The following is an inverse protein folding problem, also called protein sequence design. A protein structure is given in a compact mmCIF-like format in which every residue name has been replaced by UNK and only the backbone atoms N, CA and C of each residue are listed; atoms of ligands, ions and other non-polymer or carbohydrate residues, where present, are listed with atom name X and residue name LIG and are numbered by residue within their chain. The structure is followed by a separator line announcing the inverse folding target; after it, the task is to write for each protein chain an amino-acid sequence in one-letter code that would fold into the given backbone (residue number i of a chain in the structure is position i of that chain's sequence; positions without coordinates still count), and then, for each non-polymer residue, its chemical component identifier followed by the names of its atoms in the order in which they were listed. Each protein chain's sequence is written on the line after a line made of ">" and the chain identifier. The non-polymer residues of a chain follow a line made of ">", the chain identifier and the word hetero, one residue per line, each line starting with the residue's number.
data_IF_972655362510
#
_entry.id   IF_972655362510
#
_cell.length_a   1.000
_cell.length_b   1.000
_cell.length_c   1.000
_cell.angle_alpha   90.00
_cell.angle_beta   90.00
_cell.angle_gamma   90.00
#
_symmetry.space_group_name_H-M   'P 1'
#
loop_
_entity.id
_entity.type
_entity.pdbx_description
1 polymer ?
#
# COMPACT_ATOMS: atom_id res chain seq x y z
N UNK A 1 -5.90 3.27 0.90
CA UNK A 1 -4.21 3.80 0.39
C UNK A 1 -3.32 2.62 0.99
N UNK A 2 -3.81 1.44 1.54
CA UNK A 2 -3.12 0.08 1.80
C UNK A 2 -3.32 -0.43 1.04
N UNK A 3 -2.44 -1.74 0.26
CA UNK A 3 -2.40 -3.13 -0.55
C UNK A 3 -2.65 -2.29 -2.10
N UNK A 4 -1.99 -1.91 -2.42
CA UNK A 4 -1.53 -1.55 -3.83
C UNK A 4 -0.20 -2.31 -4.85
N UNK A 5 0.51 -2.68 -3.50
CA UNK A 5 1.72 -3.38 -3.77
C UNK A 5 1.53 -4.88 -4.46
N UNK A 6 1.10 -5.47 -5.10
CA UNK A 6 0.65 -6.53 -5.22
C UNK A 6 1.27 -7.53 -6.10
N UNK A 7 1.05 -8.50 -6.91
CA UNK A 7 1.60 -9.57 -7.91
C UNK A 7 0.84 -9.51 -8.84
N UNK A 8 1.45 -9.26 -9.77
CA UNK A 8 0.99 -9.71 -11.23
C UNK A 8 1.14 -11.73 -11.35
N UNK A 9 0.13 -12.18 -11.07
CA UNK A 9 -0.37 -13.62 -11.03
C UNK A 9 0.61 -14.44 -12.49
N UNK A 10 0.01 -13.50 -13.64
CA UNK A 10 0.39 -14.10 -14.61
C UNK A 10 1.95 -14.42 -15.34
N UNK A 11 2.70 -13.40 -14.66
CA UNK A 11 3.85 -13.62 -14.99
C UNK A 11 5.04 -13.62 -14.24
N UNK A 12 4.38 -14.71 -12.87
CA UNK A 12 5.34 -15.56 -11.80
C UNK A 12 5.17 -17.66 -12.30
N UNK A 13 6.76 -17.41 -12.21
CA UNK A 13 6.81 -18.91 -12.11
C UNK A 13 5.58 -19.10 -11.36
N UNK A 14 5.17 -21.19 -11.08
CA UNK A 14 4.37 -21.72 -9.96
C UNK A 14 5.55 -21.38 -8.83
N UNK A 15 6.76 -21.50 -8.93
CA UNK A 15 7.80 -21.59 -7.33
C UNK A 15 7.90 -19.84 -6.90
N UNK A 16 7.76 -19.22 -7.76
CA UNK A 16 8.16 -17.80 -7.35
C UNK A 16 6.55 -17.37 -6.51
N UNK A 17 5.28 -17.61 -7.53
CA UNK A 17 4.19 -17.20 -6.37
C UNK A 17 3.83 -18.48 -5.25
N UNK A 18 4.37 -19.46 -5.73
CA UNK A 18 4.86 -20.57 -3.73
C UNK A 18 5.53 -19.66 -2.85
N UNK A 19 6.49 -19.33 -3.28
CA UNK A 19 7.39 -18.58 -2.42
C UNK A 19 6.64 -17.07 -1.69
N UNK A 20 5.89 -15.95 -3.01
CA UNK A 20 5.78 -14.83 -2.02
C UNK A 20 4.29 -15.23 -1.31
N UNK A 21 3.60 -16.69 -1.06
CA UNK A 21 2.47 -16.88 -0.34
C UNK A 21 2.95 -17.46 0.75
N UNK A 22 4.12 -18.19 0.56
CA UNK A 22 5.14 -18.45 1.78
C UNK A 22 4.89 -17.14 2.97
N UNK A 23 5.66 -16.45 2.16
CA UNK A 23 6.16 -14.81 3.06
C UNK A 23 4.76 -13.89 3.30
N UNK A 24 3.76 -14.09 2.55
CA UNK A 24 2.31 -13.17 2.83
C UNK A 24 1.54 -14.26 3.95
N UNK A 25 1.70 -15.33 3.99
CA UNK A 25 1.12 -16.44 5.16
C UNK A 25 1.81 -16.30 6.33
N UNK A 26 3.49 -16.25 6.21
CA UNK A 26 4.25 -16.23 7.11
C UNK A 26 3.80 -14.35 8.27
N UNK A 27 3.72 -13.53 7.22
CA UNK A 27 3.34 -12.09 8.09
C UNK A 27 1.92 -12.46 8.42
N UNK A 28 1.27 -13.20 8.05
CA UNK A 28 -0.08 -13.06 8.48
C UNK A 28 -0.21 -13.97 9.99
N UNK A 29 1.09 -15.36 9.85
CA UNK A 29 0.86 -15.61 11.17
C UNK A 29 1.09 -14.97 12.03
N UNK A 30 2.61 -14.24 11.65
CA UNK A 30 3.25 -13.07 12.97
C UNK A 30 2.41 -12.13 13.46
N UNK A 31 1.22 -11.12 12.23
CA UNK A 31 0.46 -10.85 13.11
C UNK A 31 -0.39 -11.45 14.14
N UNK A 32 -0.86 -12.71 13.88
CA UNK A 32 -1.42 -13.54 14.82
C UNK A 32 -1.26 -13.85 16.32
N UNK A 33 0.17 -14.21 16.20
CA UNK A 33 0.99 -14.74 17.12
C UNK A 33 1.32 -13.33 17.97
N UNK A 34 2.07 -12.51 17.07
CA UNK A 34 1.89 -10.82 18.18
C UNK A 34 0.89 -10.51 18.65
N UNK A 35 -0.23 -10.27 17.89
CA UNK A 35 -1.27 -8.81 17.92
C UNK A 35 -2.76 -9.81 17.70
N UNK A 36 -3.05 -11.14 17.64
CA UNK A 36 -4.30 -11.73 17.39
C UNK A 36 -4.61 -11.89 16.53
N UNK A 37 -6.00 -11.98 16.64
CA UNK A 37 -6.96 -11.72 15.22
C UNK A 37 -7.12 -10.10 14.91
N UNK A 38 -6.93 -9.16 15.54
CA UNK A 38 -7.38 -8.19 15.14
C UNK A 38 -6.04 -7.74 14.32
N UNK A 39 -4.75 -8.20 14.89
CA UNK A 39 -3.53 -7.84 13.92
C UNK A 39 -3.44 -8.37 12.22
N UNK A 40 -4.09 -9.52 12.51
CA UNK A 40 -4.57 -10.52 11.63
C UNK A 40 -5.36 -9.62 10.29
N UNK A 41 -6.23 -9.11 10.94
CA UNK A 41 -6.84 -7.78 10.07
C UNK A 41 -5.89 -6.89 9.10
N UNK A 42 -5.04 -6.43 10.03
CA UNK A 42 -4.08 -5.40 8.93
C UNK A 42 -3.20 -6.07 8.72
N UNK A 43 -3.68 -7.33 7.84
CA UNK A 43 -2.40 -8.45 6.61
C UNK A 43 -2.67 -7.16 5.34
N UNK A 44 -1.25 -6.82 5.13
CA UNK A 44 -1.69 -6.11 3.46
C UNK A 44 -0.12 -6.74 2.49
N UNK A 45 -0.28 -6.25 1.34
CA UNK A 45 0.10 -6.56 0.34
C UNK A 45 1.96 -5.95 0.33
N UNK A 46 1.19 -4.80 0.86
CA UNK A 46 2.39 -3.36 1.27
C UNK A 46 3.63 -3.92 1.92
N UNK A 47 2.99 -4.45 2.99
CA UNK A 47 4.01 -4.91 4.39
C UNK A 47 4.54 -6.33 4.07
N UNK A 48 3.56 -7.26 2.75
CA UNK A 48 4.60 -8.41 2.48
C UNK A 48 5.59 -8.20 1.40
N UNK A 49 5.46 -7.60 0.81
CA UNK A 49 6.62 -6.65 0.05
C UNK A 49 7.62 -6.15 0.76
N UNK A 50 7.30 -5.26 2.25
CA UNK A 50 8.63 -4.83 3.00
C UNK A 50 9.30 -6.23 3.20
N UNK A 51 8.41 -7.30 3.97
CA UNK A 51 9.21 -8.52 4.50
C UNK A 51 10.11 -9.00 2.99
N UNK A 52 9.62 -9.43 1.98
CA UNK A 52 10.79 -9.83 1.13
C UNK A 52 11.60 -9.46 0.25
N UNK A 53 11.39 -7.74 0.26
CA UNK A 53 12.66 -6.94 0.49
C UNK A 53 13.36 -7.15 1.14
N UNK A 54 13.46 -6.77 2.20
CA UNK A 54 14.42 -6.50 3.33
C UNK A 54 14.89 -8.10 3.39
N UNK A 55 14.00 -8.92 3.33
CA UNK A 55 14.95 -10.61 3.37
C UNK A 55 15.89 -10.69 2.42
N UNK A 56 15.54 -10.11 1.33
CA UNK A 56 16.38 -10.27 -0.13
C UNK A 56 17.73 -9.47 0.32
N UNK A 57 17.05 -8.38 0.52
CA UNK A 57 18.57 -7.07 1.32
C UNK A 57 19.40 -7.53 1.98
N UNK A 58 19.01 -8.11 2.84
CA UNK A 58 19.47 -8.28 4.22
C UNK A 58 20.32 -9.63 4.66
N UNK A 59 19.54 -10.94 3.77
CA UNK A 59 19.89 -12.28 4.34
C UNK A 59 19.72 -12.82 5.36
N UNK A 60 18.87 -12.31 6.24
CA UNK A 60 18.15 -13.23 7.86
C UNK A 60 18.26 -14.69 6.99
N UNK A 61 18.32 -15.22 8.62
CA UNK A 61 18.18 -16.25 9.01
C UNK A 61 16.72 -16.39 8.34
N UNK A 62 16.20 -17.18 7.38
CA UNK A 62 14.76 -17.93 6.83
C UNK A 62 14.15 -18.79 7.72
N UNK A 63 13.47 -18.83 8.50
CA UNK A 63 12.84 -20.14 9.23
C UNK A 63 10.98 -20.44 8.00
N UNK A 64 11.64 -21.82 7.61
CA UNK A 64 10.07 -22.49 6.76
C UNK A 64 9.89 -22.84 7.82
N UNK A 65 8.18 -22.94 7.61
CA UNK A 65 7.18 -24.42 8.20
C UNK A 65 5.96 -24.24 7.72
N UNK A 66 5.25 -24.49 8.08
CA UNK A 66 3.76 -24.90 8.25
C UNK A 66 2.57 -24.16 9.24
N UNK A 67 1.64 -23.63 8.59
CA UNK A 67 0.50 -23.22 9.61
C UNK A 67 -1.18 -23.09 8.84
N UNK A 68 -2.13 -23.17 10.04
CA UNK A 68 -3.34 -23.32 9.78
C UNK A 68 -3.60 -21.73 9.52
N UNK A 69 -4.37 -21.58 8.26
CA UNK A 69 -5.23 -20.36 8.02
C UNK A 69 -6.04 -20.86 7.96
N UNK A 70 -7.38 -19.57 9.01
CA UNK A 70 -8.89 -19.37 9.10
C UNK A 70 -9.40 -19.76 7.97
N UNK A 71 -9.26 -19.51 6.46
CA UNK A 71 -9.58 -19.26 5.10
C UNK A 71 -9.04 -20.78 4.83
N UNK A 72 -8.14 -21.29 5.15
CA UNK A 72 -7.67 -22.24 4.32
C UNK A 72 -7.48 -23.81 5.74
N UNK A 73 -9.08 -23.82 6.36
CA UNK A 73 -8.65 -24.55 7.49
C UNK A 73 -8.10 -26.38 7.30
N UNK A 74 -8.33 -26.71 6.43
CA UNK A 74 -8.36 -28.33 5.80
C UNK A 74 -6.83 -28.35 5.12
N UNK A 75 -5.90 -27.23 4.80
CA UNK A 75 -4.48 -27.04 4.44
C UNK A 75 -4.02 -26.47 4.76
N UNK A 76 -2.50 -26.90 5.21
CA UNK A 76 -1.58 -26.64 5.60
C UNK A 76 -1.00 -25.22 4.90
N UNK A 77 -0.92 -24.40 5.06
CA UNK A 77 -0.40 -23.38 4.24
C UNK A 77 1.42 -23.21 4.62
N UNK A 78 2.25 -23.30 3.11
CA UNK A 78 3.77 -23.28 3.71
C UNK A 78 3.90 -22.03 4.37
N UNK A 79 5.07 -21.30 4.97
CA UNK A 79 5.40 -20.40 5.72
C UNK A 79 6.84 -19.90 5.70
N UNK A 80 7.27 -19.06 5.19
CA UNK A 80 8.89 -18.39 5.39
C UNK A 80 8.59 -17.14 6.45
N UNK A 81 9.07 -17.63 7.38
CA UNK A 81 9.34 -16.13 8.38
C UNK A 81 10.82 -15.90 8.71
N UNK A 82 11.23 -14.58 9.25
CA UNK A 82 12.06 -13.85 9.56
C UNK A 82 11.99 -13.07 10.60
N UNK A 83 13.03 -12.20 10.51
CA UNK A 83 12.93 -10.93 11.70
C UNK A 83 12.16 -9.95 11.21
N UNK A 84 11.95 -9.53 9.76
CA UNK A 84 11.82 -8.62 8.62
C UNK A 84 9.86 -9.27 9.14
N UNK A 85 9.49 -10.62 9.36
CA UNK A 85 8.07 -10.69 9.51
C UNK A 85 7.46 -10.43 10.57
N UNK A 86 8.72 -10.05 11.70
CA UNK A 86 8.12 -9.67 12.41
C UNK A 86 8.05 -7.75 12.78
N UNK A 87 9.45 -7.02 11.64
CA UNK A 87 9.03 -5.81 11.72
C UNK A 87 8.00 -5.65 11.28
N UNK A 88 7.48 -6.18 10.23
CA UNK A 88 6.75 -5.60 9.32
C UNK A 88 5.37 -6.33 10.04
N UNK A 89 4.75 -6.76 10.79
CA UNK A 89 3.94 -7.17 11.88
C UNK A 89 3.70 -6.04 12.72
N UNK A 90 4.68 -5.19 13.03
CA UNK A 90 4.99 -4.37 13.88
C UNK A 90 4.70 -3.03 13.46
N UNK A 91 5.19 -2.72 12.05
CA UNK A 91 4.77 -1.54 11.09
C UNK A 91 3.34 -1.77 10.66
N UNK A 92 2.90 -3.13 10.25
CA UNK A 92 1.02 -2.75 10.32
C UNK A 92 0.43 -2.09 11.30
N UNK A 93 0.54 -3.26 12.54
CA UNK A 93 -0.20 -2.39 13.55
C UNK A 93 0.06 -0.62 14.04
N UNK A 94 1.63 -0.21 13.81
CA UNK A 94 1.80 1.17 13.92
C UNK A 94 0.82 2.40 12.56
N UNK A 95 0.50 1.72 11.72
CA UNK A 95 0.39 2.40 10.55
C UNK A 95 -1.63 2.39 10.35
N UNK A 96 -2.11 1.16 11.05
CA UNK A 96 -3.46 0.60 11.51
C UNK A 96 -4.05 1.45 12.64
N UNK A 97 -2.87 1.98 13.32
CA UNK A 97 -3.27 2.23 14.47
C UNK A 97 -3.29 3.83 14.46
N UNK A 98 -2.28 4.45 13.96
CA UNK A 98 -2.49 5.85 13.69
C UNK A 98 -3.87 5.99 12.91
N UNK A 99 -4.07 5.36 11.66
CA UNK A 99 -4.90 5.50 10.76
C UNK A 99 -6.00 5.80 11.48
N UNK A 100 -6.35 4.98 12.34
CA UNK A 100 -7.95 4.65 12.69
C UNK A 100 -7.69 5.11 14.14
N UNK A 101 -7.01 5.98 14.42
CA UNK A 101 -7.11 7.16 14.93
C UNK A 101 -7.33 8.71 14.84
N UNK A 102 -6.72 8.95 13.35
CA UNK A 102 -6.88 9.89 12.49
C UNK A 102 -8.58 9.71 12.04
N UNK A 103 -9.03 8.48 11.27
CA UNK A 103 -10.14 8.60 10.76
C UNK A 103 -11.45 8.70 11.95
N UNK A 104 -10.98 8.39 13.19
CA UNK A 104 -11.97 8.85 14.20
C UNK A 104 -12.19 10.24 14.41
N UNK A 105 -11.02 10.80 14.64
CA UNK A 105 -10.95 12.70 14.91
C UNK A 105 -12.03 12.87 13.83
N UNK A 106 -11.94 12.65 12.65
CA UNK A 106 -12.80 13.25 11.59
C UNK A 106 -14.45 12.29 10.81
N UNK A 107 -14.73 11.41 11.27
CA UNK A 107 -15.18 10.78 10.74
C UNK A 107 -16.36 10.34 11.84
N UNK A 108 -16.17 10.43 13.31
CA UNK A 108 -16.51 9.82 14.59
C UNK A 108 -16.95 8.24 14.36
N UNK A 109 -16.41 7.74 13.10
CA UNK A 109 -16.85 6.06 12.89
C UNK A 109 -16.93 5.31 13.85
N UNK A 110 -17.65 4.64 14.85
CA UNK A 110 -17.53 3.98 16.04
C UNK A 110 -16.68 2.59 15.97
N UNK A 111 -16.66 2.04 14.84
CA UNK A 111 -16.34 0.97 14.44
C UNK A 111 -14.31 1.07 14.49
N UNK A 112 -13.91 2.15 14.30
CA UNK A 112 -12.76 2.32 13.91
C UNK A 112 -12.16 2.50 15.34
N UNK A 113 -12.86 3.22 16.01
CA UNK A 113 -12.43 3.49 17.65
C UNK A 113 -12.29 2.32 18.45
N UNK A 114 -13.20 1.35 18.21
CA UNK A 114 -13.05 -0.01 18.83
C UNK A 114 -12.23 -0.66 18.00
N UNK A 115 -11.54 -0.38 16.75
CA UNK A 115 -10.83 -1.36 15.91
C UNK A 115 -9.34 -0.86 17.09
N UNK A 116 -9.04 0.72 17.11
CA UNK A 116 -7.79 1.00 17.46
C UNK A 116 -7.96 1.14 19.16
N UNK A 117 -9.19 1.05 19.98
CA UNK A 117 -8.82 0.45 21.15
C UNK A 117 -8.66 -0.80 21.05
N UNK A 118 -8.92 -1.39 20.31
CA UNK A 118 -8.43 -2.89 20.64
C UNK A 118 -6.85 -3.35 19.93
N UNK A 119 -6.20 -2.63 19.40
CA UNK A 119 -4.92 -2.36 18.88
C UNK A 119 -3.97 -1.60 19.81
N UNK A 120 -4.57 -0.67 20.48
CA UNK A 120 -3.99 0.43 21.58
C UNK A 120 -3.50 -0.47 22.74
N UNK A 121 -3.97 -1.63 23.07
CA UNK A 121 -3.29 -2.44 24.26
C UNK A 121 -2.63 -3.17 23.88
N UNK A 122 -2.14 -3.61 23.03
CA UNK A 122 -0.80 -4.09 21.80
C UNK A 122 0.45 -2.79 21.32
N UNK A 123 -0.44 -2.16 21.25
CA UNK A 123 0.47 -1.08 20.38
C UNK A 123 1.65 0.15 21.69
N UNK A 124 1.03 -0.18 22.86
CA UNK A 124 2.15 1.12 23.83
C UNK A 124 3.47 0.16 24.19
N UNK A 125 3.53 -1.00 23.78
CA UNK A 125 4.94 -1.67 23.71
C UNK A 125 5.49 -1.56 22.58
N UNK A 126 5.14 -1.42 21.49
CA UNK A 126 5.47 -0.88 20.33
C UNK A 126 5.80 0.04 20.00
N UNK A 127 5.34 1.11 20.32
CA UNK A 127 5.31 2.62 20.23
C UNK A 127 6.48 2.66 21.10
N UNK A 128 6.88 2.25 22.03
CA UNK A 128 8.37 2.65 23.18
C UNK A 128 9.40 2.04 22.04
N UNK A 129 9.38 1.00 21.63
CA UNK A 129 10.30 -0.16 21.03
C UNK A 129 10.81 1.14 19.11
N UNK A 130 9.76 1.98 19.21
CA UNK A 130 10.07 2.36 17.32
C UNK A 130 9.47 3.64 17.67
N UNK A 131 10.40 4.43 19.04
CA UNK A 131 9.28 5.61 19.45
C UNK A 131 9.92 6.63 18.40
N UNK A 132 11.01 7.05 17.84
CA UNK A 132 11.45 8.06 16.52
C UNK A 132 10.47 7.67 15.65
N UNK A 133 10.39 6.41 14.92
CA UNK A 133 9.73 6.02 13.46
C UNK A 133 8.36 6.07 14.12
N UNK A 134 7.38 5.85 15.31
CA UNK A 134 6.23 6.02 15.64
C UNK A 134 5.85 7.53 15.82
N UNK A 135 6.53 8.56 16.17
CA UNK A 135 6.70 10.34 15.95
C UNK A 135 6.51 10.69 14.77
N UNK A 136 7.39 9.89 14.18
CA UNK A 136 7.46 10.79 12.82
C UNK A 136 6.46 10.09 11.91
N UNK A 137 6.00 8.89 11.56
CA UNK A 137 5.01 7.96 10.99
C UNK A 137 3.63 9.41 11.76
N UNK A 138 3.41 9.04 12.90
CA UNK A 138 2.15 10.32 13.44
C UNK A 138 2.19 11.65 13.00
N UNK A 139 3.47 12.38 12.90
CA UNK A 139 3.48 13.91 12.70
C UNK A 139 3.22 13.90 10.92
N UNK A 140 3.61 12.82 10.21
CA UNK A 140 3.23 12.71 8.37
C UNK A 140 1.86 12.31 8.36
N UNK A 141 1.36 11.52 9.36
CA UNK A 141 -0.22 11.21 9.00
C UNK A 141 -1.16 12.30 9.22
N UNK A 142 -0.88 13.40 10.48
CA UNK A 142 -1.69 14.44 11.22
C UNK A 142 -1.18 15.46 9.83
N UNK A 143 -0.22 15.35 9.85
CA UNK A 143 0.29 16.79 8.54
C UNK A 143 -0.95 16.04 6.91
N UNK A 144 -0.74 15.03 6.84
CA UNK A 144 -1.45 14.52 5.65
C UNK A 144 -3.25 14.69 5.74
N UNK A 145 -4.03 14.91 7.16
CA UNK A 145 -5.03 14.73 7.55
C UNK A 145 -5.50 16.36 7.69
N UNK A 146 -4.27 17.07 8.26
CA UNK A 146 -4.20 18.69 7.72
C UNK A 146 -4.24 18.99 6.00
N UNK A 147 -3.82 18.61 5.52
CA UNK A 147 -3.44 19.07 3.75
C UNK A 147 -4.91 18.86 3.22
N UNK A 148 -5.50 17.13 3.88
CA UNK A 148 -6.73 17.14 3.38
C UNK A 148 -8.05 18.02 3.77
N UNK A 149 -8.13 18.16 5.07
CA UNK A 149 -8.74 18.97 5.32
C UNK A 149 -8.88 20.75 4.95
N UNK A 150 -7.36 21.03 4.59
CA UNK A 150 -7.52 22.39 4.24
C UNK A 150 -8.07 22.12 2.27
N UNK A 151 -8.43 21.11 1.86
CA UNK A 151 -8.73 20.55 0.76
C UNK A 151 -7.19 21.12 -0.51
N UNK A 152 -6.16 20.80 0.15
CA UNK A 152 -4.85 21.28 -0.42
C UNK A 152 -5.03 20.36 -2.30
N UNK A 153 -4.96 21.30 -3.47
CA UNK A 153 -4.82 21.31 -4.63
C UNK A 153 -3.49 21.30 -5.08
N UNK A 154 -2.24 20.86 -3.92
CA UNK A 154 -0.46 20.41 -4.75
C UNK A 154 -0.69 18.75 -4.51
N UNK A 155 -0.94 18.39 -5.79
CA UNK A 155 -0.24 16.80 -5.87
C UNK A 155 0.75 16.46 -5.31
N UNK A 156 1.49 16.95 -5.38
CA UNK A 156 2.91 16.63 -5.06
C UNK A 156 3.23 16.62 -3.76
N UNK A 157 3.25 17.66 -3.32
CA UNK A 157 2.69 17.84 -1.92
C UNK A 157 2.24 16.81 -1.31
N UNK A 158 0.81 16.31 -1.72
CA UNK A 158 0.20 15.36 -0.53
C UNK A 158 0.71 14.01 -1.09
N UNK A 159 0.77 13.70 -2.54
CA UNK A 159 1.50 12.29 -2.34
C UNK A 159 2.86 12.41 -1.24
N UNK A 160 3.41 13.32 -1.71
CA UNK A 160 4.98 13.07 -0.89
C UNK A 160 4.70 13.05 0.65
N UNK A 161 4.35 13.87 1.28
CA UNK A 161 3.65 13.32 2.60
C UNK A 161 3.63 11.65 2.95
N UNK A 162 2.36 10.93 2.22
CA UNK A 162 2.49 9.85 2.24
C UNK A 162 3.76 8.71 1.62
N UNK A 163 4.50 9.32 0.88
CA UNK A 163 6.03 9.37 0.35
C UNK A 163 6.96 8.92 1.26
N UNK A 164 6.68 9.83 2.43
CA UNK A 164 7.73 10.44 3.67
C UNK A 164 7.15 9.48 4.30
N UNK A 165 5.96 8.64 4.79
CA UNK A 165 5.18 7.48 5.84
C UNK A 165 6.13 5.88 4.67
N UNK A 166 6.07 5.69 3.68
CA UNK A 166 6.43 4.70 3.44
C UNK A 166 8.00 4.57 2.68
N UNK A 167 8.46 5.90 3.06
CA UNK A 167 9.68 5.82 2.83
C UNK A 167 10.83 5.12 4.22
N UNK A 168 9.89 6.22 5.23
CA UNK A 168 10.06 5.63 7.07
C UNK A 168 9.81 4.06 6.80
N UNK A 169 9.06 3.48 6.79
CA UNK A 169 8.64 1.92 6.85
C UNK A 169 9.69 1.08 5.84
N UNK A 170 10.17 1.91 4.89
CA UNK A 170 11.25 0.86 4.20
C UNK A 170 13.11 0.72 4.74
N UNK A 171 12.60 1.89 5.38
CA UNK A 171 14.23 2.92 6.03
C UNK A 171 14.54 1.76 7.19
N UNK A 172 14.41 0.01 7.20
CA UNK A 172 14.82 -0.46 8.70
C UNK A 172 15.71 -0.13 9.49
N UNK A 173 16.34 0.67 8.86
CA UNK A 173 17.93 0.67 9.99
C UNK A 173 18.97 1.93 9.13
N UNK A 174 19.87 2.46 10.28
CA UNK A 174 21.03 3.36 9.76
C UNK A 174 22.01 2.72 9.15
N UNK A 175 22.07 2.29 7.76
CA UNK A 175 23.13 1.93 7.12
C UNK A 175 23.18 2.21 5.87
N UNK A 176 24.34 1.59 5.26
CA UNK A 176 24.42 1.87 3.43
C UNK A 176 23.62 1.81 2.26
N UNK A 177 22.13 1.24 2.99
CA UNK A 177 21.11 1.23 2.13
C UNK A 177 19.89 2.02 2.23
N UNK A 178 20.06 2.97 3.43
CA UNK A 178 19.15 3.57 4.03
C UNK A 178 18.74 4.66 2.62
N UNK A 179 19.35 5.23 2.37
CA UNK A 179 19.18 6.78 1.24
C UNK A 179 18.38 5.77 -0.31
N UNK A 180 19.03 4.78 -0.04
CA UNK A 180 18.17 3.80 -1.11
C UNK A 180 16.39 3.53 -0.88
N UNK A 181 16.28 2.81 0.24
CA UNK A 181 15.30 2.53 1.23
C UNK A 181 14.45 3.88 0.79
N UNK A 182 15.24 4.92 1.19
CA UNK A 182 14.12 5.43 1.70
C UNK A 182 13.40 6.39 0.64
N UNK A 183 14.35 6.95 -0.46
CA UNK A 183 13.98 7.18 -2.13
C UNK A 183 13.12 6.11 -2.17
N UNK A 184 13.22 4.91 -2.32
CA UNK A 184 12.22 3.99 -3.04
C UNK A 184 10.96 3.69 -2.13
N UNK A 185 11.23 3.71 -1.41
CA UNK A 185 9.70 4.08 -0.16
C UNK A 185 9.03 5.29 -0.30
N UNK A 186 10.06 5.92 -0.72
CA UNK A 186 9.19 7.87 -1.06
C UNK A 186 8.70 7.62 -2.17
N UNK A 187 9.19 7.38 -3.32
CA UNK A 187 8.60 7.49 -5.42
C UNK A 187 7.37 6.27 -5.24
N UNK A 188 7.41 5.15 -3.90
CA UNK A 188 6.34 3.91 -4.10
C UNK A 188 5.17 4.05 -3.43
N UNK A 189 5.44 5.28 -2.67
CA UNK A 189 4.37 5.59 -1.10
C UNK A 189 3.85 6.89 -2.23
N UNK A 190 4.35 7.66 -2.62
CA UNK A 190 3.77 8.56 -4.19
C UNK A 190 2.51 7.98 -4.91
N UNK A 191 3.37 7.00 -5.69
CA UNK A 191 2.73 6.01 -6.62
C UNK A 191 0.96 5.10 -5.73
N UNK A 192 1.23 5.16 -4.39
CA UNK A 192 0.41 4.44 -4.08
C UNK A 192 -0.57 5.19 -3.36
N UNK A 193 -0.64 6.47 -3.09
CA UNK A 193 -1.16 7.61 -2.89
C UNK A 193 -2.07 8.53 -4.10
N UNK A 194 -1.21 8.13 -4.86
CA UNK A 194 -2.04 8.50 -6.20
C UNK A 194 -3.11 7.42 -7.43
N UNK A 195 -2.51 6.28 -6.59
CA UNK A 195 -3.77 5.06 -7.59
C UNK A 195 -4.63 5.47 -6.85
N UNK A 196 -4.49 5.19 -5.39
CA UNK A 196 -5.56 5.12 -4.55
C UNK A 196 -6.72 6.52 -4.82
N UNK A 197 -6.50 7.57 -4.90
CA UNK A 197 -7.04 8.98 -5.78
C UNK A 197 -7.38 8.39 -6.66
N UNK A 198 -6.97 8.27 -7.66
CA UNK A 198 -7.31 7.62 -9.02
C UNK A 198 -8.48 6.64 -8.69
N UNK A 199 -8.26 5.33 -8.16
CA UNK A 199 -9.19 4.34 -8.31
C UNK A 199 -10.58 5.25 -7.61
N UNK A 200 -10.74 5.56 -6.50
CA UNK A 200 -11.87 6.50 -6.05
C UNK A 200 -12.64 7.64 -6.36
N UNK A 201 -12.12 8.35 -6.77
CA UNK A 201 -11.94 9.93 -7.88
C UNK A 201 -13.38 10.17 -7.98
N UNK A 202 -14.11 8.89 -9.02
CA UNK A 202 -15.69 8.93 -9.81
C UNK A 202 -16.32 9.02 -7.69
N UNK A 203 -16.16 8.38 -6.95
CA UNK A 203 -17.24 7.46 -5.69
C UNK A 203 -17.16 9.00 -4.63
N UNK A 204 -15.14 10.00 -4.94
CA UNK A 204 -15.35 11.17 -3.59
C UNK A 204 -15.90 12.39 -4.58
N UNK A 205 -15.60 12.46 -6.05
CA UNK A 205 -16.46 13.68 -6.06
C UNK A 205 -17.87 13.37 -6.17
N UNK A 206 -18.51 12.09 -6.03
CA UNK A 206 -20.04 11.92 -5.93
C UNK A 206 -20.47 12.49 -4.23
N UNK A 207 -19.56 11.72 -3.37
CA UNK A 207 -19.82 12.08 -2.01
C UNK A 207 -19.18 13.28 -1.69
N UNK A 208 -18.41 14.26 -2.48
CA UNK A 208 -18.28 15.45 -1.74
C UNK A 208 -17.08 15.43 -0.89
N UNK A 209 -15.98 14.30 -1.30
CA UNK A 209 -15.16 14.08 -0.58
C UNK A 209 -13.72 14.80 -0.80
N UNK A 210 -12.67 14.70 -0.40
CA UNK A 210 -11.39 15.26 -0.76
C UNK A 210 -11.06 14.34 -1.66
N UNK A 211 -10.43 15.16 -2.73
CA UNK A 211 -9.71 13.86 -3.76
C UNK A 211 -8.72 14.30 -4.45
N UNK A 212 -7.19 14.31 -4.22
CA UNK A 212 -6.16 15.30 -4.74
C UNK A 212 -6.02 15.52 -5.99
N UNK A 213 -7.09 14.54 -7.30
CA UNK A 213 -7.00 14.64 -8.74
C UNK A 213 -8.19 15.66 -9.12
N UNK A 214 -9.15 16.30 -8.22
CA UNK A 214 -10.78 16.81 -8.95
C UNK A 214 -9.92 17.61 -9.69
N UNK A 215 -8.98 18.82 -9.69
CA UNK A 215 -9.26 19.79 -9.95
C UNK A 215 -7.87 19.01 -11.81
N UNK A 216 -7.23 18.03 -11.77
CA UNK A 216 -6.33 17.41 -12.63
C UNK A 216 -7.71 17.18 -13.89
N UNK A 217 -8.58 16.20 -13.17
CA UNK A 217 -9.83 15.31 -13.82
C UNK A 217 -10.78 16.20 -14.70
N UNK A 218 -10.92 17.94 -14.55
CA UNK A 218 -11.08 18.38 -15.62
C UNK A 218 -10.65 18.72 -16.83
N UNK A 219 -9.69 18.19 -17.05
CA UNK A 219 -8.42 17.87 -18.36
C UNK A 219 -8.78 17.75 -19.06
N UNK A 220 -8.88 17.72 -20.14
CA UNK A 220 -9.36 16.31 -21.69
C UNK A 220 -8.49 15.59 -21.47
N UNK A 221 -7.00 15.70 -21.31
CA UNK A 221 -5.95 14.78 -21.16
C UNK A 221 -5.96 13.68 -19.89
N UNK A 222 -6.70 14.18 -18.83
CA UNK A 222 -6.58 13.47 -17.79
C UNK A 222 -5.59 12.42 -17.87
N UNK A 223 -6.18 11.63 -18.08
CA UNK A 223 -5.67 9.63 -18.53
C UNK A 223 -4.25 10.01 -18.46
N UNK A 224 -4.09 10.77 -19.36
CA UNK A 224 -2.16 10.54 -20.23
C UNK A 224 -1.55 11.26 -18.91
N UNK A 225 -2.39 12.31 -18.75
CA UNK A 225 -1.58 13.28 -17.27
C UNK A 225 -1.15 12.51 -16.05
N UNK A 226 -2.62 11.39 -15.45
CA UNK A 226 -2.14 10.49 -14.62
C UNK A 226 -1.48 9.54 -14.90
N UNK A 227 -1.37 8.81 -16.11
CA UNK A 227 -0.63 7.60 -16.20
C UNK A 227 0.94 8.16 -16.66
N UNK A 228 1.05 9.14 -17.10
CA UNK A 228 2.38 10.06 -16.93
C UNK A 228 3.30 10.27 -15.35
N UNK A 229 1.93 10.83 -14.66
CA UNK A 229 2.87 11.23 -13.05
C UNK A 229 2.95 9.44 -12.61
N UNK A 230 2.18 8.90 -12.77
CA UNK A 230 2.04 7.22 -11.86
C UNK A 230 3.64 6.61 -12.74
N UNK A 231 3.49 6.69 -13.85
CA UNK A 231 5.18 6.33 -14.47
C UNK A 231 6.10 6.49 -13.77
N UNK A 232 5.78 8.27 -13.96
CA UNK A 232 7.79 8.74 -13.47
C UNK A 232 7.69 7.86 -11.79
N UNK A 233 6.50 8.15 -11.04
CA UNK A 233 6.72 7.43 -9.51
C UNK A 233 7.42 5.91 -9.70
N UNK A 234 6.76 4.98 -10.33
CA UNK A 234 7.25 3.93 -10.54
C UNK A 234 8.42 3.91 -10.94
N UNK A 235 9.08 4.32 -12.39
CA UNK A 235 10.09 4.79 -12.96
C UNK A 235 11.06 4.88 -11.71
N UNK A 236 11.38 6.04 -10.68
CA UNK A 236 12.07 6.48 -9.68
C UNK A 236 12.13 5.64 -8.82
N UNK A 237 11.23 4.79 -8.48
CA UNK A 237 10.86 3.42 -7.54
C UNK A 237 12.28 2.86 -7.76
N UNK A 238 11.62 2.19 -9.03
CA UNK A 238 12.21 1.21 -9.77
C UNK A 238 13.80 0.98 -9.64
N UNK A 239 14.24 2.79 -10.24
CA UNK A 239 15.65 3.07 -10.46
C UNK A 239 16.54 2.75 -8.99
N UNK A 240 15.79 3.45 -7.76
CA UNK A 240 16.14 3.02 -6.54
C UNK A 240 16.21 1.39 -6.43
N UNK A 241 15.37 0.65 -6.40
CA UNK A 241 15.58 -0.77 -6.47
C UNK A 241 16.71 -1.39 -7.20
N UNK A 242 16.68 -0.93 -8.33
CA UNK A 242 17.90 -1.50 -9.13
C UNK A 242 19.35 -1.21 -8.88
N UNK A 243 19.37 -0.37 -7.87
CA UNK A 243 20.52 0.09 -7.26
C UNK A 243 21.05 -0.85 -6.54
N UNK A 244 19.82 -1.87 -5.57
CA UNK A 244 20.22 -2.38 -4.08
C UNK A 244 20.75 -3.99 -5.08
N UNK A 245 21.84 -4.36 -3.95
CA UNK A 245 22.65 -5.94 -4.61
C UNK A 245 21.67 -7.01 -4.05
N UNK A 246 20.19 -6.88 -4.76
CA UNK A 246 19.35 -8.38 -4.10
C UNK A 246 19.84 -9.31 -5.60
N UNK A 247 19.89 -10.87 -4.96
CA UNK A 247 19.73 -11.85 -5.76
C UNK A 247 19.08 -12.59 -5.62
N UNK A 248 18.45 -12.88 -4.15
CA UNK A 248 17.21 -13.56 -3.80
C UNK A 248 15.51 -12.98 -3.67
N UNK A 249 14.87 -13.48 -4.61
CA UNK A 249 13.54 -13.30 -4.51
C UNK A 249 13.64 -11.78 -5.55
N UNK A 250 14.43 -11.62 -6.35
CA UNK A 250 14.73 -10.45 -7.10
C UNK A 250 13.55 -10.68 -8.72
N UNK A 251 12.85 -12.19 -8.84
CA UNK A 251 12.17 -12.44 -9.76
C UNK A 251 11.01 -11.57 -9.27
N UNK A 252 10.33 -11.67 -8.07
CA UNK A 252 9.67 -11.48 -7.68
C UNK A 252 9.28 -10.22 -7.12
N UNK A 253 10.11 -9.40 -6.38
CA UNK A 253 10.46 -8.14 -6.33
C UNK A 253 10.02 -7.60 -7.77
N UNK A 254 10.81 -7.64 -9.24
CA UNK A 254 10.99 -7.09 -10.03
C UNK A 254 8.68 -7.03 -10.56
N UNK A 255 8.63 -8.32 -10.53
CA UNK A 255 7.23 -8.81 -10.96
C UNK A 255 6.49 -7.51 -10.60
N UNK A 256 6.66 -7.57 -8.66
CA UNK A 256 5.74 -6.50 -8.41
C UNK A 256 5.94 -4.86 -8.87
N UNK A 257 7.47 -4.51 -8.90
CA UNK A 257 7.28 -3.18 -9.29
C UNK A 257 7.20 -3.04 -10.53
N UNK A 258 7.27 -3.41 -11.90
CA UNK A 258 7.34 -3.62 -13.04
C UNK A 258 5.56 -3.88 -13.03
N UNK A 259 4.76 -4.58 -12.79
CA UNK A 259 3.99 -5.38 -13.13
C UNK A 259 2.64 -5.03 -12.37
N UNK A 260 3.04 -5.54 -11.19
CA UNK A 260 2.01 -5.70 -10.04
C UNK A 260 1.64 -4.49 -9.43
N UNK A 261 2.22 -3.64 -9.27
CA UNK A 261 1.55 -2.11 -9.10
C UNK A 261 0.84 -1.24 -9.76
N UNK A 262 0.44 -1.72 -10.88
CA UNK A 262 0.26 -1.14 -11.62
C UNK A 262 -1.18 -2.35 -12.33
N UNK A 263 -1.51 -3.33 -10.92
CA UNK A 263 -2.81 -3.74 -11.78
C UNK A 263 -4.15 -3.49 -11.25
N UNK A 264 -4.01 -2.67 -10.09
CA UNK A 264 -5.45 -1.55 -9.79
C UNK A 264 -5.75 -0.32 -10.50
N UNK A 265 -3.93 0.22 -11.04
CA UNK A 265 -4.61 1.64 -11.99
C UNK A 265 -5.45 1.02 -12.72
N UNK A 266 -4.79 -0.65 -13.74
CA UNK A 266 -5.16 -0.70 -15.02
C UNK A 266 -6.80 -1.54 -14.95
N UNK A 267 -6.97 -2.40 -14.12
CA UNK A 267 -8.70 -2.19 -13.74
C UNK A 267 -9.48 -0.79 -13.29
N UNK A 268 -8.98 0.02 -12.76
CA UNK A 268 -9.97 1.13 -12.26
C UNK A 268 -10.07 1.68 -13.40
N UNK A 269 -8.68 2.32 -14.33
CA UNK A 269 -8.60 2.72 -15.98
C UNK A 269 -9.69 1.90 -17.00
N UNK A 270 -9.90 0.82 -17.21
CA UNK A 270 -11.04 -0.35 -17.43
C UNK A 270 -12.54 -0.02 -17.45
N UNK A 271 -12.75 0.28 -16.03
CA UNK A 271 -13.63 0.29 -15.77
C UNK A 271 -14.21 2.12 -16.17
N UNK A 272 -13.45 2.78 -15.72
CA UNK A 272 -13.66 4.06 -16.35
C UNK A 272 -13.51 4.01 -18.00
N UNK A 273 -13.02 3.46 -18.44
CA UNK A 273 -12.96 3.78 -20.10
C UNK A 273 -14.27 2.66 -20.58
N UNK A 274 -15.09 1.79 -20.07
CA UNK A 274 -16.04 1.28 -20.09
C UNK A 274 -17.54 2.01 -20.07
N UNK A 275 -17.39 2.77 -18.51
CA UNK A 275 -18.32 3.72 -18.04
C UNK A 275 -18.55 4.61 -18.80
N UNK A 276 -17.66 5.19 -19.44
CA UNK A 276 -17.54 6.34 -20.41
C UNK A 276 -18.35 5.67 -21.48
N UNK A 277 -18.04 4.54 -22.12
CA UNK A 277 -18.30 4.45 -23.11
C UNK A 277 -19.69 3.71 -23.49
N UNK A 278 -20.28 3.43 -22.26
CA UNK A 278 -22.05 2.96 -22.32
C UNK A 278 -22.97 4.37 -22.04
N UNK A 279 -21.82 5.25 -21.44
CA UNK A 279 -22.90 6.74 -21.46
C UNK A 279 -23.17 7.55 -22.66
N UNK A 280 -22.11 7.19 -23.61
CA UNK A 280 -22.14 7.98 -25.01
C UNK A 280 -23.08 7.16 -25.74
N UNK A 281 -22.70 5.44 -25.58
CA UNK A 281 -24.16 5.17 -26.41
C UNK A 281 -25.30 5.43 -25.85
N UNK A 282 -25.91 5.41 -24.63
CA UNK A 282 -27.07 5.62 -23.90
C UNK A 282 -27.46 7.16 -24.73
N UNK A 283 -26.43 8.26 -24.77
CA UNK A 283 -26.52 9.65 -25.33
C UNK A 283 -26.95 9.47 -26.71
N UNK A 284 -26.19 8.77 -27.65
CA UNK A 284 -26.53 8.58 -28.85
C UNK A 284 -28.06 7.45 -29.17
N UNK A 285 -28.16 6.70 -28.42
CA UNK A 285 -29.67 6.22 -28.38
C UNK A 285 -30.87 7.15 -27.84
N UNK A 286 -30.76 8.30 -27.19
CA UNK A 286 -31.45 8.90 -26.45
C UNK A 286 -31.22 10.36 -27.85
N UNK A 287 -30.48 10.72 -28.51
CA UNK A 287 -30.72 11.78 -29.11
C UNK A 287 -31.28 10.66 -30.43
N UNK A 288 -31.32 9.42 -31.15
CA UNK A 288 -31.72 9.03 -32.12
C UNK A 288 -33.52 8.77 -32.03
N UNK A 289 -33.75 8.86 -30.51
CA UNK A 289 -35.43 8.90 -30.14
C UNK A 289 -36.14 10.15 -30.13
N UNK A 290 -35.35 11.39 -29.81
CA UNK A 290 -35.99 12.67 -30.17
C UNK A 290 -35.37 13.19 -31.58
N UNK A 291 -35.53 12.82 -32.71
CA UNK A 291 -35.63 12.94 -33.58
C UNK A 291 -36.66 11.92 -34.91
#
# INVERSE_FOLDING_TARGET
>A
MFGYVMINKGDLKVRELETYQSFYCGLCQKLKERYGLSGQLTLSYDLTFVVMLLTGLYEPKVKKGTTHCVIHPLKKQPIQVDVFSDYAADMSILLNYYKCMDDWADEQKIDRRLFAELLKRKFGGLEASYSEKAEKVKELLDKLSAGEAENSSDLDYMAGIFGEIMAEILAWREDEWKENLRRMGFFLGKFIYLCDAYEDLEEDLTEGRYNPLTKLSEGKDFEENCRGILTMMAAECSREFEKLPIIEYTGILRNILYSGIWVRYEKARKKRTEEKSDTNKKKMIRKRRSL
#
